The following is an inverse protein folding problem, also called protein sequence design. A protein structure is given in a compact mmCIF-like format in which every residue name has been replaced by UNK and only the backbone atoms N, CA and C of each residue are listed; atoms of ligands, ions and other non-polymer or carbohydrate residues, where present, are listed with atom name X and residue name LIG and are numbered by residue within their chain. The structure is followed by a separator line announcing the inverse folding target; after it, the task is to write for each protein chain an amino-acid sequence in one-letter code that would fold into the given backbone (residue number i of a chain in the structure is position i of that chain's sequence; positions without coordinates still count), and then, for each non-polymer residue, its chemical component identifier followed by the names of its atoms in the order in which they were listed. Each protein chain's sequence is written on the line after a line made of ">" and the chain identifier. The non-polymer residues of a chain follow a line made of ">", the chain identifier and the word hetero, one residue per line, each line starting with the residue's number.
data_IF_834984619007
#
_entry.id   IF_834984619007
#
_cell.length_a   1.000
_cell.length_b   1.000
_cell.length_c   1.000
_cell.angle_alpha   90.00
_cell.angle_beta   90.00
_cell.angle_gamma   90.00
#
_symmetry.space_group_name_H-M   'P 1'
#
loop_
_entity.id
_entity.type
_entity.pdbx_description
1 polymer ?
#
# COMPACT_ATOMS: atom_id res chain seq x y z
N UNK A 1 -17.70 -12.71 -7.84
CA UNK A 1 -16.47 -13.51 -8.28
C UNK A 1 -16.57 -12.72 -9.80
N UNK A 2 -15.43 -11.99 -9.36
CA UNK A 2 -14.03 -11.02 -10.98
C UNK A 2 -14.37 -12.09 -11.73
N UNK A 3 -14.75 -11.31 -13.20
CA UNK A 3 -14.94 -12.58 -14.33
C UNK A 3 -13.22 -12.63 -14.70
N UNK A 4 -12.66 -14.05 -14.81
CA UNK A 4 -11.19 -14.35 -15.24
C UNK A 4 -11.20 -14.64 -16.37
N UNK A 5 -10.28 -13.89 -16.86
CA UNK A 5 -10.34 -14.37 -18.69
C UNK A 5 -9.64 -15.61 -18.51
N UNK A 6 -10.13 -16.42 -19.57
CA UNK A 6 -10.36 -17.89 -19.75
C UNK A 6 -8.80 -18.41 -19.90
N UNK A 7 -7.84 -17.34 -20.58
CA UNK A 7 -6.66 -17.32 -20.78
C UNK A 7 -5.85 -17.82 -19.43
N UNK A 8 -6.18 -17.01 -18.51
CA UNK A 8 -5.25 -17.39 -16.96
C UNK A 8 -5.77 -18.68 -16.56
N UNK A 9 -6.75 -19.37 -16.70
CA UNK A 9 -7.03 -20.67 -16.58
C UNK A 9 -5.73 -21.61 -17.15
N UNK A 10 -5.96 -21.79 -18.85
CA UNK A 10 -5.11 -22.56 -19.24
C UNK A 10 -3.25 -22.21 -19.25
N UNK A 11 -3.01 -20.73 -18.54
CA UNK A 11 -1.91 -20.60 -18.64
C UNK A 11 -1.30 -20.86 -17.15
N UNK A 12 -2.36 -21.40 -15.83
CA UNK A 12 -1.72 -21.62 -14.60
C UNK A 12 -1.43 -23.54 -15.18
N UNK A 13 -2.71 -24.17 -15.45
CA UNK A 13 -2.44 -25.02 -16.14
C UNK A 13 -1.85 -25.73 -16.77
N UNK A 14 -1.05 -25.11 -18.10
CA UNK A 14 0.63 -25.19 -18.77
C UNK A 14 1.82 -25.28 -17.79
N UNK A 15 1.70 -23.90 -16.87
CA UNK A 15 2.24 -23.75 -15.51
C UNK A 15 2.38 -24.82 -14.60
N UNK A 16 1.49 -25.30 -14.18
CA UNK A 16 1.64 -26.65 -13.31
C UNK A 16 1.60 -27.82 -13.96
N UNK A 17 1.46 -28.37 -15.39
CA UNK A 17 1.94 -29.03 -16.02
C UNK A 17 3.22 -29.62 -15.97
N UNK A 18 4.22 -28.52 -16.47
CA UNK A 18 5.42 -28.67 -16.47
C UNK A 18 6.46 -28.32 -15.47
N UNK A 19 6.02 -27.67 -14.46
CA UNK A 19 6.51 -27.23 -13.33
C UNK A 19 8.33 -27.26 -13.50
N UNK A 20 8.86 -26.67 -14.11
CA UNK A 20 10.14 -26.17 -14.16
C UNK A 20 10.65 -25.25 -13.11
N UNK A 21 9.48 -24.24 -13.03
CA UNK A 21 10.17 -23.08 -12.39
C UNK A 21 9.24 -23.31 -10.99
N UNK A 22 9.10 -24.42 -10.16
CA UNK A 22 8.74 -24.67 -9.29
C UNK A 22 9.73 -23.72 -7.73
N UNK A 23 10.45 -24.63 -8.17
CA UNK A 23 11.65 -23.52 -6.93
C UNK A 23 11.97 -22.35 -7.28
N UNK A 24 11.39 -21.46 -8.24
CA UNK A 24 11.38 -20.09 -8.20
C UNK A 24 10.25 -19.24 -7.62
N UNK A 25 9.46 -19.73 -7.30
CA UNK A 25 7.97 -19.33 -7.31
C UNK A 25 7.34 -19.96 -5.67
N UNK A 26 7.70 -18.47 -4.67
CA UNK A 26 6.84 -19.14 -3.31
C UNK A 26 5.28 -19.17 -3.54
N UNK A 27 4.47 -19.20 -4.25
CA UNK A 27 2.99 -19.54 -4.85
C UNK A 27 2.85 -21.04 -5.18
N UNK A 28 4.06 -21.26 -5.84
CA UNK A 28 4.23 -22.57 -6.43
C UNK A 28 3.74 -23.82 -5.38
N UNK A 29 3.81 -24.21 -3.93
CA UNK A 29 3.33 -24.71 -3.52
C UNK A 29 2.15 -25.14 -3.15
N UNK A 30 1.52 -23.74 -2.89
CA UNK A 30 -0.28 -23.81 -3.59
C UNK A 30 -1.14 -23.88 -4.19
N UNK A 31 -0.07 -23.85 -5.67
CA UNK A 31 -0.55 -23.90 -6.70
C UNK A 31 -0.14 -25.37 -7.33
N UNK A 32 0.55 -26.42 -6.99
CA UNK A 32 0.91 -27.59 -7.53
C UNK A 32 -0.56 -28.60 -6.73
N UNK A 33 -1.03 -28.28 -5.67
CA UNK A 33 -1.94 -28.58 -5.14
C UNK A 33 -3.79 -29.24 -5.87
N UNK A 34 -3.28 -28.52 -7.18
CA UNK A 34 -4.85 -28.45 -7.56
C UNK A 34 -4.44 -28.70 -9.10
N UNK A 35 -4.96 -29.97 -9.53
CA UNK A 35 -4.86 -30.36 -11.45
C UNK A 35 -5.71 -29.82 -12.23
N UNK A 36 -6.75 -28.84 -11.69
CA UNK A 36 -7.73 -28.48 -12.88
C UNK A 36 -8.51 -26.54 -11.55
N UNK A 37 -8.12 -25.89 -12.07
CA UNK A 37 -8.15 -24.31 -11.57
C UNK A 37 -9.92 -23.88 -11.29
N UNK A 38 -10.75 -23.98 -10.42
CA UNK A 38 -11.66 -23.31 -10.22
C UNK A 38 -11.51 -21.33 -10.35
N UNK A 39 -12.54 -20.49 -10.23
CA UNK A 39 -12.30 -19.49 -9.84
C UNK A 39 -11.71 -18.63 -8.91
N UNK A 40 -11.92 -19.75 -8.07
CA UNK A 40 -11.42 -19.37 -6.22
C UNK A 40 -10.15 -19.51 -6.47
N UNK A 41 -9.73 -20.71 -6.89
CA UNK A 41 -8.22 -21.29 -6.87
C UNK A 41 -7.40 -19.87 -7.32
N UNK A 42 -8.13 -19.13 -8.43
CA UNK A 42 -7.17 -17.90 -9.19
C UNK A 42 -7.17 -17.04 -8.40
N UNK A 43 -8.21 -16.57 -7.65
CA UNK A 43 -8.55 -15.51 -6.68
C UNK A 43 -7.17 -15.53 -5.66
N UNK A 44 -7.34 -17.10 -4.91
CA UNK A 44 -6.12 -17.71 -4.33
C UNK A 44 -5.25 -16.99 -4.13
N UNK A 45 -4.91 -18.05 -5.53
CA UNK A 45 -3.35 -18.05 -6.56
C UNK A 45 -3.10 -16.41 -6.22
N UNK A 46 -3.86 -15.24 -7.16
CA UNK A 46 -3.66 -14.22 -7.63
C UNK A 46 -3.10 -12.68 -6.67
N UNK A 47 -4.02 -13.22 -5.10
CA UNK A 47 -3.74 -12.95 -4.34
C UNK A 47 -2.38 -12.92 -3.05
N UNK A 48 -1.77 -14.75 -3.41
CA UNK A 48 -0.33 -14.98 -2.95
C UNK A 48 0.89 -14.27 -3.75
N UNK A 49 0.42 -14.09 -5.17
CA UNK A 49 1.37 -13.73 -6.61
C UNK A 49 2.08 -12.08 -5.69
N UNK A 50 3.37 -11.81 -5.49
CA UNK A 50 3.53 -10.35 -5.76
C UNK A 50 4.55 -10.13 -6.81
N UNK A 51 4.23 -10.16 -8.03
CA UNK A 51 4.72 -9.87 -9.17
C UNK A 51 6.34 -10.03 -8.95
N UNK A 52 6.71 -11.43 -8.10
CA UNK A 52 8.17 -11.40 -8.19
C UNK A 52 8.90 -11.56 -9.51
N UNK A 53 8.31 -12.11 -10.66
CA UNK A 53 8.93 -12.33 -12.25
C UNK A 53 9.69 -13.93 -12.50
N UNK A 54 9.89 -14.22 -11.29
CA UNK A 54 10.89 -15.25 -11.69
C UNK A 54 10.40 -16.58 -12.46
N UNK A 55 9.08 -16.58 -12.24
CA UNK A 55 8.84 -17.53 -13.07
C UNK A 55 8.34 -16.87 -14.69
N UNK A 56 8.63 -16.12 -14.90
CA UNK A 56 8.71 -15.18 -16.05
C UNK A 56 9.89 -15.44 -17.13
N UNK A 57 11.05 -15.02 -16.44
CA UNK A 57 11.88 -15.41 -16.90
C UNK A 57 12.53 -16.87 -16.89
N UNK A 58 12.15 -18.05 -15.89
CA UNK A 58 12.23 -19.27 -16.30
C UNK A 58 11.54 -20.17 -16.81
N UNK A 59 10.33 -19.34 -17.58
CA UNK A 59 9.43 -20.24 -18.51
C UNK A 59 9.65 -20.29 -19.74
N UNK A 60 10.26 -21.41 -20.59
CA UNK A 60 10.30 -21.53 -21.59
C UNK A 60 9.26 -21.33 -22.74
N UNK A 61 8.11 -21.17 -22.20
CA UNK A 61 6.86 -20.69 -22.74
C UNK A 61 6.49 -19.67 -22.84
N UNK A 62 7.49 -18.39 -21.92
CA UNK A 62 7.15 -17.11 -22.30
C UNK A 62 7.04 -16.35 -23.67
N UNK A 63 6.85 -15.29 -23.78
CA UNK A 63 7.44 -15.13 -25.16
C UNK A 63 9.12 -14.57 -25.42
N UNK A 64 9.46 -15.03 -26.73
CA UNK A 64 8.23 -15.06 -28.06
C UNK A 64 7.86 -16.50 -28.39
N UNK A 65 7.48 -17.37 -27.73
CA UNK A 65 6.85 -18.34 -27.24
C UNK A 65 5.12 -18.74 -27.80
N UNK A 66 5.33 -19.33 -28.31
CA UNK A 66 3.61 -19.22 -29.52
C UNK A 66 2.82 -19.48 -28.38
N UNK A 67 2.99 -20.14 -27.13
CA UNK A 67 1.99 -19.77 -25.82
C UNK A 67 1.66 -18.82 -25.31
N UNK A 68 3.28 -17.83 -25.52
CA UNK A 68 2.83 -16.65 -24.17
C UNK A 68 2.77 -16.71 -23.16
N UNK A 69 3.31 -17.56 -22.81
CA UNK A 69 2.57 -17.53 -21.05
C UNK A 69 3.32 -16.51 -20.56
N UNK A 70 2.44 -15.83 -19.47
CA UNK A 70 2.80 -14.66 -18.70
C UNK A 70 2.27 -15.25 -17.26
N UNK A 71 2.47 -15.97 -16.46
CA UNK A 71 1.71 -15.84 -15.08
C UNK A 71 1.88 -14.51 -14.43
N UNK A 72 2.76 -13.81 -14.09
CA UNK A 72 3.12 -12.54 -13.19
C UNK A 72 1.62 -11.40 -13.61
N UNK A 73 1.46 -11.25 -15.33
CA UNK A 73 0.56 -10.30 -15.84
C UNK A 73 -0.81 -11.12 -15.60
N UNK A 74 -0.72 -11.78 -15.91
CA UNK A 74 -2.34 -12.48 -15.47
C UNK A 74 -2.93 -13.05 -14.06
N UNK A 75 -1.81 -13.21 -13.29
CA UNK A 75 -2.21 -13.08 -12.00
C UNK A 75 -2.61 -11.40 -11.81
N UNK A 76 -1.71 -10.67 -11.57
CA UNK A 76 -1.84 -9.24 -11.22
C UNK A 76 -2.84 -8.80 -11.97
N UNK A 77 -3.34 -9.24 -13.16
CA UNK A 77 -4.41 -8.80 -13.70
C UNK A 77 -6.35 -9.21 -12.95
N UNK A 78 -5.82 -10.78 -12.65
CA UNK A 78 -7.03 -10.92 -11.31
C UNK A 78 -7.14 -10.11 -10.23
N UNK A 79 -5.60 -9.92 -9.26
CA UNK A 79 -5.47 -9.23 -8.33
C UNK A 79 -6.17 -7.95 -7.86
N UNK A 80 -5.83 -7.58 -9.60
CA UNK A 80 -6.15 -6.09 -9.36
C UNK A 80 -7.90 -6.27 -9.81
N UNK A 81 -8.91 -6.96 -9.82
CA UNK A 81 -10.20 -7.10 -10.44
C UNK A 81 -10.31 -6.99 -9.05
N UNK A 82 -9.79 -8.01 -7.96
CA UNK A 82 -10.18 -8.35 -6.59
C UNK A 82 -10.49 -7.18 -5.73
N UNK A 83 -9.15 -6.13 -6.09
CA UNK A 83 -9.16 -4.73 -5.55
C UNK A 83 -10.38 -4.20 -5.55
N UNK A 84 -10.91 -4.03 -6.82
CA UNK A 84 -12.46 -2.89 -7.26
C UNK A 84 -13.19 -4.13 -6.80
N UNK A 85 -13.34 -5.12 -6.35
CA UNK A 85 -14.67 -6.52 -6.26
C UNK A 85 -14.97 -6.02 -4.49
N UNK A 86 -13.96 -6.26 -3.66
CA UNK A 86 -13.50 -6.38 -2.50
C UNK A 86 -13.58 -4.78 -1.74
N UNK A 87 -13.61 -3.18 -2.37
CA UNK A 87 -13.77 -2.60 -2.04
C UNK A 87 -15.22 -1.74 -2.05
N UNK A 88 -15.47 -1.13 -0.71
CA UNK A 88 -16.34 -0.70 -0.81
C UNK A 88 -16.23 1.14 -0.21
N UNK A 89 -17.71 2.13 -0.84
CA UNK A 89 -18.56 1.60 -2.11
C UNK A 89 -18.45 1.25 -3.44
N UNK A 90 -18.69 -0.05 -3.51
CA UNK A 90 -18.50 -0.34 -5.16
C UNK A 90 -18.54 0.39 -6.52
N UNK A 91 -19.30 1.70 -6.48
CA UNK A 91 -19.31 2.36 -7.65
C UNK A 91 -18.39 3.83 -7.59
N UNK A 92 -17.62 3.80 -6.53
CA UNK A 92 -16.46 4.27 -5.85
C UNK A 92 -14.97 3.61 -6.70
N UNK A 93 -15.32 2.28 -6.53
CA UNK A 93 -14.17 1.38 -6.79
C UNK A 93 -13.86 1.36 -8.54
N UNK A 94 -15.54 1.28 -8.98
CA UNK A 94 -15.52 1.30 -10.15
C UNK A 94 -14.74 2.41 -11.22
N UNK A 95 -14.95 3.41 -10.52
CA UNK A 95 -14.77 4.87 -10.62
C UNK A 95 -13.21 5.07 -10.82
N UNK A 96 -12.94 4.99 -9.50
CA UNK A 96 -11.64 4.92 -9.24
C UNK A 96 -10.41 3.85 -10.25
N UNK A 97 -10.99 2.77 -10.36
CA UNK A 97 -10.26 1.88 -11.47
C UNK A 97 -10.17 2.79 -12.90
N UNK A 98 -10.68 3.72 -13.33
CA UNK A 98 -11.02 3.96 -14.51
C UNK A 98 -10.30 5.45 -14.82
N UNK A 99 -10.59 6.28 -13.81
CA UNK A 99 -10.44 7.29 -13.77
C UNK A 99 -8.99 8.12 -12.73
N UNK A 100 -7.58 8.39 -13.32
CA UNK A 100 -7.13 8.85 -12.39
C UNK A 100 -7.07 10.29 -11.88
N UNK A 101 -8.44 11.24 -12.58
CA UNK A 101 -8.51 12.34 -12.26
C UNK A 101 -9.37 12.17 -10.91
N UNK A 102 -9.93 11.30 -10.80
CA UNK A 102 -10.21 11.22 -8.74
C UNK A 102 -9.46 11.38 -7.72
N UNK A 103 -8.37 10.72 -7.79
CA UNK A 103 -6.89 11.45 -7.40
C UNK A 103 -7.14 13.06 -6.56
N UNK A 104 -7.04 13.23 -8.45
CA UNK A 104 -6.84 14.75 -8.40
C UNK A 104 -8.37 15.77 -7.83
N UNK A 105 -9.15 15.13 -7.98
CA UNK A 105 -10.26 15.48 -7.26
C UNK A 105 -10.77 15.41 -5.79
N UNK A 106 -10.24 14.63 -5.68
CA UNK A 106 -9.90 14.05 -4.31
C UNK A 106 -8.85 15.10 -3.68
N UNK A 107 -7.77 15.21 -3.95
CA UNK A 107 -6.91 16.16 -3.51
C UNK A 107 -7.36 17.54 -3.67
N UNK A 108 -7.78 18.26 -4.77
CA UNK A 108 -7.95 19.70 -4.59
C UNK A 108 -9.18 19.51 -3.80
N UNK A 109 -10.00 19.04 -3.43
CA UNK A 109 -11.11 18.87 -2.23
C UNK A 109 -10.69 19.10 -1.04
N UNK A 110 -10.11 18.44 -0.77
CA UNK A 110 -9.40 17.83 0.99
C UNK A 110 -8.49 19.39 0.80
N UNK A 111 -7.75 19.64 -0.03
CA UNK A 111 -6.98 21.04 -0.14
C UNK A 111 -7.82 22.32 -0.19
N UNK A 112 -8.68 22.40 -0.67
CA UNK A 112 -10.21 23.45 -0.45
C UNK A 112 -10.91 23.00 0.73
N UNK A 113 -11.39 22.16 1.24
CA UNK A 113 -11.34 21.92 2.73
C UNK A 113 -10.66 22.42 3.60
N UNK A 114 -9.31 21.83 4.34
CA UNK A 114 -8.60 22.64 5.04
C UNK A 114 -8.05 23.97 4.58
N UNK A 115 -7.99 24.17 3.51
CA UNK A 115 -7.51 25.73 3.18
C UNK A 115 -8.77 26.87 3.64
N UNK A 116 -10.12 26.54 3.46
CA UNK A 116 -11.22 27.21 3.84
C UNK A 116 -11.04 27.16 5.50
N UNK A 117 -11.13 26.23 6.09
CA UNK A 117 -10.53 26.09 7.54
C UNK A 117 -9.67 27.20 7.28
N UNK A 118 -8.49 27.09 7.46
CA UNK A 118 -7.21 28.04 7.83
C UNK A 118 -7.49 29.20 7.43
N UNK A 119 -8.71 29.64 6.27
CA UNK A 119 -9.08 30.94 6.11
C UNK A 119 -9.19 31.91 6.84
N UNK A 120 -10.42 30.97 7.62
CA UNK A 120 -11.14 31.82 9.08
C UNK A 120 -9.88 31.82 10.65
N UNK A 121 -8.56 31.24 10.24
CA UNK A 121 -7.79 31.26 11.25
C UNK A 121 -7.36 32.62 11.96
N UNK A 122 -7.44 33.41 13.46
CA UNK A 122 -7.57 34.28 14.29
C UNK A 122 -5.99 35.04 14.26
N UNK A 123 -4.89 34.00 13.76
CA UNK A 123 -3.71 34.38 13.37
C UNK A 123 -3.21 34.35 12.13
N UNK A 124 -4.12 33.95 10.73
CA UNK A 124 -3.89 34.01 9.84
C UNK A 124 -2.49 32.54 9.15
N UNK A 125 -2.53 33.08 7.94
CA UNK A 125 -1.42 31.67 7.08
C UNK A 125 -0.20 31.64 7.37
N UNK A 126 0.23 32.69 6.90
CA UNK A 126 1.45 33.16 7.06
C UNK A 126 2.28 33.52 7.64
N UNK A 127 1.74 33.78 9.12
CA UNK A 127 2.31 33.88 10.48
C UNK A 127 3.12 32.50 11.21
N UNK A 128 4.52 33.10 11.31
CA UNK A 128 4.99 32.17 12.36
C UNK A 128 3.85 32.31 13.69
N UNK A 129 3.69 30.52 14.43
CA UNK A 129 3.65 30.26 15.35
C UNK A 129 3.84 29.30 16.16
N UNK A 130 4.26 29.57 17.57
CA UNK A 130 5.17 29.13 18.05
C UNK A 130 4.71 28.86 19.94
N UNK A 131 4.94 27.86 20.28
CA UNK A 131 4.52 27.51 21.81
C UNK A 131 3.28 26.53 21.45
N UNK A 132 2.48 25.95 23.31
CA UNK A 132 1.74 25.00 22.80
C UNK A 132 0.56 25.48 21.92
N UNK A 133 0.09 24.28 21.62
CA UNK A 133 -0.98 24.08 20.35
C UNK A 133 -0.95 24.92 19.28
N UNK A 134 0.49 25.25 18.77
CA UNK A 134 0.34 26.25 17.53
C UNK A 134 -0.32 25.66 15.99
N UNK A 135 -0.73 24.51 16.28
CA UNK A 135 -1.13 23.88 14.64
C UNK A 135 -2.56 24.33 15.20
N UNK A 136 -3.91 24.23 16.33
CA UNK A 136 -4.50 24.68 16.58
C UNK A 136 -5.34 25.78 16.16
N UNK A 137 -4.12 26.40 16.07
CA UNK A 137 -4.91 28.33 15.74
C UNK A 137 -5.01 28.23 14.22
N UNK A 138 -4.55 27.53 13.35
CA UNK A 138 -4.43 27.66 12.27
C UNK A 138 -5.80 26.40 11.97
N UNK A 139 -5.46 24.94 12.70
CA UNK A 139 -6.58 24.05 11.91
C UNK A 139 -6.98 23.67 13.46
N UNK A 140 -8.51 24.00 13.80
CA UNK A 140 -9.02 24.02 15.03
C UNK A 140 -8.82 21.74 15.53
N UNK A 141 -8.54 21.56 16.68
CA UNK A 141 -8.01 20.63 17.11
C UNK A 141 -9.36 19.20 16.19
N UNK A 142 -10.84 19.54 16.80
CA UNK A 142 -11.66 18.65 16.01
C UNK A 142 -11.79 18.56 14.45
N UNK A 143 -11.12 19.41 13.64
CA UNK A 143 -11.40 19.43 12.19
C UNK A 143 -9.98 18.87 11.59
N UNK A 144 -8.98 18.16 12.46
CA UNK A 144 -8.04 17.52 12.02
C UNK A 144 -8.25 15.59 12.60
N UNK A 145 -8.81 16.04 13.93
CA UNK A 145 -9.28 14.35 14.18
C UNK A 145 -10.79 13.79 14.11
N UNK A 146 -10.74 14.67 13.53
CA UNK A 146 -12.64 14.14 13.25
C UNK A 146 -12.56 13.34 11.53
N UNK A 147 -12.12 14.12 10.44
CA UNK A 147 -11.98 13.36 9.09
C UNK A 147 -10.78 12.39 9.25
N UNK A 148 -9.78 12.29 10.11
CA UNK A 148 -9.28 11.25 10.14
C UNK A 148 -9.23 10.22 10.86
N UNK A 149 -10.10 10.15 12.31
CA UNK A 149 -10.47 9.06 12.76
C UNK A 149 -12.07 8.34 12.34
N UNK A 150 -13.00 9.30 11.01
CA UNK A 150 -13.55 8.64 10.40
C UNK A 150 -13.09 7.78 9.36
N UNK A 151 -12.06 8.34 8.97
CA UNK A 151 -11.37 7.58 7.74
C UNK A 151 -10.75 6.32 8.11
N UNK A 152 -9.80 6.63 9.27
CA UNK A 152 -9.32 5.16 10.33
C UNK A 152 -10.50 4.23 10.13
N UNK A 153 -11.70 4.33 10.95
CA UNK A 153 -12.52 3.67 10.84
C UNK A 153 -13.61 2.69 9.88
N UNK A 154 -13.46 3.81 8.83
CA UNK A 154 -13.56 3.31 7.44
C UNK A 154 -12.81 2.41 6.70
N UNK A 155 -11.48 2.24 6.66
CA UNK A 155 -10.26 1.77 6.66
C UNK A 155 -10.50 0.68 7.12
N UNK A 156 -10.40 0.90 8.37
CA UNK A 156 -10.74 -0.71 8.89
C UNK A 156 -12.12 -1.60 8.46
N UNK A 157 -12.81 -0.74 8.49
CA UNK A 157 -14.40 -1.71 8.44
C UNK A 157 -14.25 -2.03 6.76
N UNK A 158 -13.54 -1.32 5.88
CA UNK A 158 -13.64 -2.03 4.55
C UNK A 158 -12.58 -2.90 4.58
N UNK A 159 -11.34 -3.12 5.13
CA UNK A 159 -10.56 -3.92 5.01
C UNK A 159 -11.43 -5.20 5.52
N UNK A 160 -12.09 -5.49 6.91
CA UNK A 160 -12.69 -6.57 7.59
C UNK A 160 -13.54 -6.82 6.79
N UNK A 161 -14.04 -6.19 6.01
CA UNK A 161 -15.31 -6.78 5.31
C UNK A 161 -14.73 -7.36 3.76
N UNK A 162 -14.09 -6.46 3.23
CA UNK A 162 -13.09 -7.50 1.56
C UNK A 162 -12.45 -8.59 2.52
N UNK A 163 -11.80 -8.53 3.56
CA UNK A 163 -11.20 -9.83 3.81
C UNK A 163 -11.84 -11.08 4.36
N UNK A 164 -13.37 -10.78 4.64
CA UNK A 164 -14.34 -11.64 5.04
C UNK A 164 -15.06 -12.05 3.51
N UNK A 165 -15.50 -10.98 2.86
CA UNK A 165 -16.05 -11.88 1.48
C UNK A 165 -14.73 -12.04 0.61
N UNK A 166 -13.62 -11.98 0.66
CA UNK A 166 -12.16 -12.36 0.34
C UNK A 166 -12.08 -14.19 1.07
N UNK A 167 -12.49 -14.29 1.92
CA UNK A 167 -12.09 -15.68 3.09
C UNK A 167 -13.85 -16.36 2.51
N UNK A 168 -14.52 -15.88 2.23
CA UNK A 168 -15.89 -16.45 1.60
C UNK A 168 -15.70 -17.26 0.07
N UNK A 169 -15.44 -16.26 -0.39
CA UNK A 169 -14.98 -16.66 -2.12
C UNK A 169 -14.23 -17.66 -2.14
N UNK A 170 -13.12 -17.53 -1.67
CA UNK A 170 -11.87 -18.96 -1.07
C UNK A 170 -12.50 -20.30 -0.92
N UNK A 171 -13.77 -20.30 -0.38
CA UNK A 171 -13.81 -21.41 -0.13
C UNK A 171 -13.68 -21.52 1.41
N UNK A 172 -12.89 -20.59 2.14
CA UNK A 172 -12.49 -20.88 3.40
C UNK A 172 -13.51 -21.16 4.51
N UNK A 173 -13.25 -22.63 5.16
CA UNK A 173 -13.66 -23.66 5.81
C UNK A 173 -13.87 -22.48 7.80
N UNK A 174 -14.57 -22.47 8.67
CA UNK A 174 -14.46 -22.00 9.86
C UNK A 174 -13.43 -23.26 10.74
N UNK A 175 -13.20 -24.27 10.10
CA UNK A 175 -12.51 -25.28 10.89
C UNK A 175 -10.49 -25.19 10.69
N UNK A 176 -10.99 -24.36 9.02
CA UNK A 176 -9.18 -24.15 8.77
C UNK A 176 -9.33 -22.63 9.36
N UNK A 177 -9.71 -21.68 9.19
CA UNK A 177 -9.62 -20.58 9.89
C UNK A 177 -9.62 -20.26 11.04
N UNK A 178 -9.75 -21.01 11.82
CA UNK A 178 -9.82 -20.97 13.66
C UNK A 178 -8.65 -21.25 14.25
N UNK A 179 -7.40 -21.61 13.30
CA UNK A 179 -6.43 -22.28 14.19
C UNK A 179 -5.42 -21.05 14.54
N UNK A 180 -4.94 -20.57 16.10
CA UNK A 180 -4.38 -19.78 16.18
C UNK A 180 -2.71 -19.92 15.45
N UNK A 181 -2.68 -21.22 15.12
CA UNK A 181 -1.08 -21.40 14.86
C UNK A 181 -0.66 -20.97 13.46
N UNK A 182 -1.81 -21.18 13.06
CA UNK A 182 -2.49 -20.88 11.29
C UNK A 182 -2.00 -19.97 11.38
N UNK A 183 -2.72 -18.93 12.14
CA UNK A 183 -3.12 -17.24 12.19
C UNK A 183 -1.32 -16.61 11.99
N UNK A 184 -0.66 -17.26 13.65
CA UNK A 184 0.41 -16.66 13.55
C UNK A 184 1.72 -16.93 12.84
N UNK A 185 1.80 -18.34 11.82
CA UNK A 185 1.97 -18.62 10.92
C UNK A 185 2.07 -17.13 9.94
N UNK A 186 0.81 -17.06 9.17
CA UNK A 186 0.39 -16.29 8.11
C UNK A 186 0.77 -14.57 8.86
N UNK A 187 0.90 -14.35 9.92
CA UNK A 187 1.70 -13.32 10.29
C UNK A 187 2.87 -12.93 9.91
N UNK A 188 3.52 -14.09 10.75
CA UNK A 188 4.72 -14.23 10.15
C UNK A 188 4.98 -14.02 8.97
N UNK A 189 4.69 -14.68 7.97
CA UNK A 189 4.44 -14.43 6.53
C UNK A 189 4.13 -13.04 6.06
N UNK A 190 3.64 -12.55 6.28
CA UNK A 190 2.91 -11.77 5.84
C UNK A 190 4.00 -10.80 6.53
N UNK A 191 4.03 -10.23 7.59
CA UNK A 191 5.20 -9.89 7.91
C UNK A 191 6.51 -9.48 7.70
N UNK A 192 7.06 -11.10 7.31
CA UNK A 192 8.31 -11.33 6.68
C UNK A 192 8.32 -11.03 5.54
N UNK A 193 7.55 -10.63 4.58
CA UNK A 193 7.19 -10.86 3.34
C UNK A 193 7.37 -11.75 2.61
N UNK A 194 7.20 -12.74 3.10
CA UNK A 194 7.38 -14.84 2.33
C UNK A 194 7.35 -14.63 0.64
N UNK A 195 6.34 -14.14 0.17
CA UNK A 195 6.12 -13.96 -1.41
C UNK A 195 6.70 -13.14 -1.85
N UNK A 196 7.25 -12.04 -1.48
CA UNK A 196 8.08 -11.06 -2.23
C UNK A 196 9.88 -11.75 -1.78
N UNK A 197 10.21 -12.79 -1.59
CA UNK A 197 11.41 -13.02 -0.78
C UNK A 197 11.86 -14.00 -2.01
N UNK A 198 10.74 -13.97 -3.15
CA UNK A 198 10.87 -15.46 -4.22
C UNK A 198 11.12 -16.58 -3.67
N UNK A 199 11.33 -17.83 -4.69
CA UNK A 199 11.37 -19.14 -4.25
C UNK A 199 13.20 -19.14 -3.42
N UNK A 200 13.97 -20.68 -3.82
CA UNK A 200 14.76 -20.85 -3.17
C UNK A 200 15.87 -19.95 -4.05
N UNK A 201 15.70 -19.10 -5.15
CA UNK A 201 17.05 -18.70 -6.17
C UNK A 201 17.21 -17.28 -5.55
N UNK A 202 16.78 -16.84 -4.18
CA UNK A 202 17.59 -15.99 -3.30
C UNK A 202 17.26 -14.37 -3.60
N UNK A 203 16.07 -14.12 -3.79
CA UNK A 203 15.23 -12.72 -4.23
C UNK A 203 14.34 -12.75 -5.30
N UNK A 204 13.77 -11.97 -5.95
CA UNK A 204 13.16 -11.40 -7.02
C UNK A 204 13.90 -10.93 -8.04
N UNK A 205 12.79 -11.23 -9.27
CA UNK A 205 13.38 -11.09 -10.52
C UNK A 205 12.93 -9.52 -11.15
N UNK A 206 13.40 -8.56 -10.16
CA UNK A 206 13.21 -7.03 -10.42
C UNK A 206 14.19 -6.17 -10.34
N UNK A 207 14.69 -5.08 -11.00
CA UNK A 207 13.76 -4.87 -12.30
C UNK A 207 14.04 -5.77 -13.65
N UNK A 208 14.89 -6.51 -13.83
CA UNK A 208 15.39 -7.10 -14.91
C UNK A 208 15.53 -8.53 -14.64
N UNK A 209 15.66 -9.55 -15.75
CA UNK A 209 15.87 -10.75 -14.95
C UNK A 209 17.27 -11.22 -14.15
N UNK A 210 17.59 -10.40 -13.58
CA UNK A 210 18.64 -10.77 -12.81
C UNK A 210 17.97 -10.92 -11.47
N UNK A 211 18.31 -11.65 -10.15
CA UNK A 211 18.04 -11.64 -9.06
C UNK A 211 18.42 -10.88 -7.82
N UNK A 212 17.68 -10.06 -6.83
CA UNK A 212 17.66 -8.86 -6.23
C UNK A 212 16.53 -9.37 -5.18
N UNK A 213 17.07 -8.45 -3.41
CA UNK A 213 16.50 -8.70 -2.67
C UNK A 213 15.77 -6.71 -2.24
N UNK A 214 16.53 -6.16 -3.27
CA UNK A 214 16.50 -4.93 -3.39
C UNK A 214 14.94 -3.89 -3.09
N UNK A 215 13.91 -4.57 -4.14
CA UNK A 215 12.59 -4.28 -3.98
C UNK A 215 12.10 -5.00 -2.80
N UNK A 216 12.69 -6.12 -2.05
CA UNK A 216 12.20 -6.65 -0.83
C UNK A 216 12.77 -5.63 0.41
N UNK A 217 14.04 -5.03 0.52
CA UNK A 217 13.95 -4.13 1.24
C UNK A 217 13.20 -3.15 1.12
N UNK A 218 13.39 -2.60 0.02
CA UNK A 218 12.63 -1.27 -0.05
C UNK A 218 11.10 -1.25 0.06
N UNK A 219 10.73 -2.50 0.38
CA UNK A 219 9.18 -2.65 0.90
C UNK A 219 8.82 -2.67 2.30
N UNK A 220 10.02 -3.01 2.90
CA UNK A 220 10.20 -3.19 4.69
C UNK A 220 10.19 -1.44 5.25
N UNK A 221 10.92 -1.59 3.86
CA UNK A 221 11.50 0.47 4.31
C UNK A 221 10.14 1.11 4.30
N UNK A 222 9.14 1.28 3.65
CA UNK A 222 7.72 1.54 2.68
C UNK A 222 6.85 1.24 4.34
N UNK A 223 6.93 -0.39 4.44
CA UNK A 223 6.00 -0.58 5.72
C UNK A 223 6.27 -0.39 6.66
N UNK A 224 7.52 -0.80 7.49
CA UNK A 224 8.33 -0.42 8.72
C UNK A 224 8.32 1.08 9.48
N UNK A 225 8.31 2.45 8.49
CA UNK A 225 7.95 3.38 8.03
C UNK A 225 6.93 4.21 8.00
N UNK A 226 5.94 3.20 7.79
CA UNK A 226 4.30 3.27 7.79
C UNK A 226 4.11 3.23 9.08
N UNK A 227 4.50 1.56 9.89
CA UNK A 227 4.12 1.27 11.19
C UNK A 227 5.11 2.41 12.40
N UNK A 228 6.23 2.47 12.22
CA UNK A 228 6.52 3.66 12.93
C UNK A 228 5.89 5.08 12.84
N UNK A 229 5.81 5.51 12.33
CA UNK A 229 4.76 6.97 11.94
C UNK A 229 3.13 6.56 12.55
N UNK A 230 2.69 5.54 12.37
CA UNK A 230 1.70 5.32 13.22
C UNK A 230 1.58 5.42 14.84
N UNK A 231 2.62 4.25 15.04
CA UNK A 231 3.09 4.19 16.81
C UNK A 231 3.33 5.86 16.66
N UNK A 232 4.15 6.68 16.21
CA UNK A 232 4.15 7.96 16.73
C UNK A 232 2.84 9.04 16.47
N UNK A 233 2.06 8.89 15.88
CA UNK A 233 0.27 9.47 15.91
C UNK A 233 -0.28 8.97 17.50
N UNK A 234 0.04 7.36 17.47
CA UNK A 234 -0.65 6.57 18.93
C UNK A 234 0.01 8.07 19.87
N UNK A 235 1.56 7.77 20.01
CA UNK A 235 2.06 8.40 20.88
C UNK A 235 2.00 9.77 21.48
N UNK A 236 1.35 10.54 19.99
CA UNK A 236 0.99 11.66 19.87
C UNK A 236 -0.33 12.09 20.88
N UNK A 237 -1.46 11.33 20.19
CA UNK A 237 -2.47 10.95 21.03
C UNK A 237 -2.43 10.80 22.86
N UNK A 238 -1.53 9.82 22.85
CA UNK A 238 -1.23 9.54 24.11
C UNK A 238 -0.75 10.70 24.90
N UNK A 239 0.43 11.35 24.32
CA UNK A 239 0.80 12.53 24.51
C UNK A 239 -0.30 13.95 25.50
N UNK A 240 -1.07 14.07 24.44
CA UNK A 240 -1.34 14.84 24.80
C UNK A 240 -3.15 14.72 25.59
N UNK A 241 -3.80 13.75 24.97
CA UNK A 241 -5.23 13.63 25.76
C UNK A 241 -4.97 12.52 27.09
N UNK A 242 -4.06 12.09 27.41
CA UNK A 242 -3.31 11.73 28.45
C UNK A 242 -2.68 12.54 29.53
N UNK A 243 -1.95 13.04 29.18
CA UNK A 243 -0.89 13.79 29.75
C UNK A 243 -0.97 15.66 29.65
N UNK A 244 -1.69 16.23 28.84
CA UNK A 244 -1.65 17.46 28.68
C UNK A 244 -0.79 18.21 27.41
N UNK A 245 0.04 17.07 27.42
CA UNK A 245 0.91 17.80 26.43
C UNK A 245 0.66 18.36 24.91
N UNK A 246 0.69 19.43 25.09
CA UNK A 246 -0.03 19.98 23.51
C UNK A 246 1.30 20.18 22.31
N UNK A 247 0.96 19.90 20.95
CA UNK A 247 2.22 19.79 20.01
C UNK A 247 1.96 21.67 19.64
N UNK A 248 3.39 22.19 19.05
CA UNK A 248 4.53 21.24 18.90
C UNK A 248 5.39 20.35 19.70
N UNK A 249 5.93 19.38 19.47
CA UNK A 249 6.66 18.70 20.51
C UNK A 249 8.05 18.84 20.60
N UNK A 250 8.55 18.38 21.71
CA UNK A 250 10.55 18.55 21.44
C UNK A 250 10.83 17.63 20.23
N UNK A 251 11.92 17.85 19.83
CA UNK A 251 12.63 17.22 18.54
C UNK A 251 12.54 15.63 19.37
N UNK A 252 13.07 15.63 20.32
CA UNK A 252 13.83 14.59 20.77
C UNK A 252 12.52 13.63 21.88
N UNK A 253 11.33 14.00 21.61
CA UNK A 253 10.19 13.12 21.95
C UNK A 253 9.99 12.17 21.21
N UNK A 254 8.91 11.13 21.95
CA UNK A 254 8.61 10.01 21.41
C UNK A 254 7.86 9.94 20.32
N UNK A 255 7.08 10.67 19.66
CA UNK A 255 5.99 11.09 18.24
C UNK A 255 6.97 11.73 17.31
N UNK A 256 7.99 12.71 17.75
CA UNK A 256 8.85 13.68 16.37
C UNK A 256 10.03 12.12 15.93
N UNK A 257 10.67 11.47 17.15
CA UNK A 257 11.38 10.77 16.63
C UNK A 257 11.26 9.30 15.77
N UNK A 258 9.72 8.78 16.34
CA UNK A 258 9.44 7.90 15.37
C UNK A 258 8.69 8.34 14.29
N UNK A 259 7.98 9.56 14.24
CA UNK A 259 7.91 10.35 13.06
C UNK A 259 8.76 10.78 11.77
N UNK A 260 9.49 10.94 12.69
CA UNK A 260 11.08 11.22 11.82
C UNK A 260 11.56 10.35 11.30
N UNK A 261 12.04 9.44 11.84
CA UNK A 261 12.33 7.77 11.35
C UNK A 261 11.63 7.37 10.18
N UNK A 262 10.24 7.61 10.57
CA UNK A 262 9.21 6.86 10.09
C UNK A 262 8.74 7.38 8.50
N UNK A 263 8.91 8.67 8.82
CA UNK A 263 8.84 9.59 7.23
C UNK A 263 9.93 9.51 6.65
N UNK A 264 11.35 9.32 7.21
CA UNK A 264 12.95 9.34 6.11
C UNK A 264 13.14 8.11 5.73
N UNK A 265 12.31 7.34 6.52
CA UNK A 265 12.79 5.59 5.70
C UNK A 265 11.81 5.22 4.87
N UNK A 266 10.51 5.95 4.65
CA UNK A 266 9.22 5.48 3.88
C UNK A 266 9.45 6.32 2.30
N UNK A 267 10.33 7.90 2.72
CA UNK A 267 10.60 8.12 1.70
C UNK A 267 11.48 7.79 0.57
N UNK A 268 12.33 6.82 1.31
CA UNK A 268 13.71 6.31 1.07
C UNK A 268 13.08 4.91 0.08
N UNK A 269 12.54 4.00 1.32
CA UNK A 269 11.44 3.38 0.32
C UNK A 269 10.75 3.05 -0.74
N UNK A 270 9.82 4.71 -0.60
CA UNK A 270 8.98 4.72 -1.65
C UNK A 270 9.46 5.28 -2.83
N UNK A 271 10.23 6.36 -2.45
CA UNK A 271 11.31 6.67 -4.17
C UNK A 271 12.18 5.89 -4.54
N UNK A 272 12.31 4.80 -3.61
CA UNK A 272 13.41 3.58 -4.37
C UNK A 272 12.65 2.72 -4.87
N UNK A 273 11.74 2.58 -4.62
CA UNK A 273 10.06 1.67 -5.47
C UNK A 273 10.31 2.25 -6.75
N UNK A 274 9.90 3.89 -6.55
CA UNK A 274 9.63 4.23 -8.38
C UNK A 274 10.59 4.39 -8.94
N UNK A 275 11.65 4.13 -8.65
CA UNK A 275 13.15 4.42 -9.58
C UNK A 275 12.87 2.86 -10.14
N UNK A 276 13.25 1.79 -9.04
CA UNK A 276 12.62 0.31 -9.47
C UNK A 276 11.13 -0.05 -10.44
N UNK A 277 10.76 0.66 -10.08
CA UNK A 277 9.44 0.52 -11.30
C UNK A 277 9.50 1.18 -13.06
N UNK A 278 10.41 2.61 -12.57
CA UNK A 278 10.78 2.98 -13.87
C UNK A 278 11.43 2.03 -14.43
N UNK A 279 12.51 1.68 -14.07
CA UNK A 279 13.45 0.84 -14.69
C UNK A 279 13.01 -0.19 -14.97
N UNK A 280 11.88 -0.78 -14.51
CA UNK A 280 11.42 -2.51 -14.34
C UNK A 280 11.15 -2.89 -16.39
N UNK A 281 11.40 -4.31 -16.40
CA UNK A 281 11.07 -4.84 -17.49
C UNK A 281 9.52 -4.50 -17.54
N UNK A 282 8.82 -4.34 -18.57
CA UNK A 282 7.52 -4.50 -18.89
C UNK A 282 6.50 -5.23 -19.69
N UNK A 283 7.56 -6.41 -20.26
CA UNK A 283 6.66 -7.56 -20.80
C UNK A 283 6.23 -8.34 -19.86
N UNK A 284 6.19 -8.41 -18.80
CA UNK A 284 5.87 -9.21 -17.51
C UNK A 284 4.59 -8.66 -16.68
N UNK A 285 4.56 -7.19 -16.71
CA UNK A 285 3.88 -6.31 -16.42
C UNK A 285 2.16 -6.43 -16.84
N UNK A 286 1.40 -6.13 -15.37
CA UNK A 286 0.19 -5.55 -16.19
C UNK A 286 0.33 -4.08 -16.05
N UNK A 287 -0.36 -3.42 -17.39
CA UNK A 287 -0.23 -1.95 -17.08
C UNK A 287 -1.49 -1.53 -16.33
N UNK A 288 -2.09 -1.41 -15.52
CA UNK A 288 -3.50 -1.28 -14.67
C UNK A 288 -2.62 -1.23 -13.61
N UNK A 289 -2.14 -2.09 -12.94
CA UNK A 289 -1.61 -2.25 -11.89
C UNK A 289 -0.52 -1.64 -11.41
N UNK A 290 0.16 -1.48 -12.68
CA UNK A 290 1.12 -0.36 -12.90
C UNK A 290 0.94 0.71 -12.39
N UNK A 291 0.14 1.51 -13.06
CA UNK A 291 -0.78 2.85 -12.84
C UNK A 291 -0.97 3.09 -11.60
N UNK A 292 -1.92 2.08 -10.89
CA UNK A 292 -2.24 1.88 -9.45
C UNK A 292 -1.08 1.74 -8.57
N UNK A 293 0.01 1.46 -8.41
CA UNK A 293 1.20 1.53 -7.33
C UNK A 293 1.74 2.83 -7.96
N UNK A 294 1.85 3.12 -9.34
CA UNK A 294 2.43 4.59 -9.63
C UNK A 294 2.09 5.56 -8.63
N UNK A 295 0.76 5.49 -8.93
CA UNK A 295 -0.47 7.02 -7.65
C UNK A 295 -0.28 6.91 -6.63
N UNK A 296 -0.25 5.04 -6.02
CA UNK A 296 0.04 5.07 -4.60
C UNK A 296 1.43 5.04 -3.88
N UNK A 297 2.40 5.15 -4.69
CA UNK A 297 3.62 5.56 -4.69
C UNK A 297 4.09 6.76 -4.44
N UNK A 298 3.75 7.74 -5.26
CA UNK A 298 3.86 8.71 -5.46
C UNK A 298 2.91 9.55 -4.39
N UNK A 299 1.70 9.20 -4.12
CA UNK A 299 0.91 9.66 -3.23
C UNK A 299 1.64 9.86 -1.45
N UNK A 300 1.85 8.71 -1.30
CA UNK A 300 2.80 8.00 -0.43
C UNK A 300 4.16 9.05 0.38
N UNK A 301 4.85 8.87 -0.75
CA UNK A 301 5.71 9.87 -0.99
C UNK A 301 5.79 11.21 -0.75
N UNK A 302 4.29 12.15 -1.38
CA UNK A 302 4.07 13.19 -1.08
C UNK A 302 3.51 13.65 0.33
N UNK A 303 3.23 12.90 0.42
CA UNK A 303 2.81 12.63 2.28
C UNK A 303 3.84 12.78 2.97
N UNK A 304 4.78 11.89 2.91
CA UNK A 304 5.88 11.40 3.82
C UNK A 304 6.82 12.86 4.04
N UNK A 305 6.71 13.14 2.50
CA UNK A 305 8.07 14.81 2.45
C UNK A 305 7.74 15.93 2.73
N UNK A 306 5.64 16.03 2.58
CA UNK A 306 5.12 17.08 3.21
C UNK A 306 5.39 17.34 4.56
N UNK A 307 5.24 15.82 5.71
CA UNK A 307 5.17 15.41 6.53
C UNK A 307 6.60 16.30 7.48
N UNK A 308 7.57 15.57 6.87
CA UNK A 308 9.13 15.91 7.16
C UNK A 308 9.70 17.75 6.98
N UNK A 309 9.12 18.30 5.71
CA UNK A 309 9.10 19.84 5.41
C UNK A 309 8.15 20.46 6.68
N UNK A 310 7.05 19.76 6.96
CA UNK A 310 6.37 20.42 8.20
C UNK A 310 7.17 20.17 9.63
N UNK A 311 7.19 19.60 9.47
CA UNK A 311 8.77 19.23 10.94
C UNK A 311 9.76 20.38 11.16
N UNK A 312 10.16 20.06 9.68
CA UNK A 312 11.79 20.98 9.75
C UNK A 312 11.60 22.68 9.56
N UNK A 313 9.97 22.88 8.89
CA UNK A 313 9.51 24.44 9.16
C UNK A 313 8.65 25.31 10.03
N UNK A 314 8.17 24.20 10.98
CA UNK A 314 7.35 24.07 11.79
C UNK A 314 7.31 25.47 12.91
N UNK A 315 8.00 25.92 13.22
CA UNK A 315 8.40 27.45 13.54
C UNK A 315 8.65 28.78 13.03
N UNK A 316 8.43 28.42 11.50
CA UNK A 316 8.86 29.51 10.30
C UNK A 316 7.56 29.86 10.63
N UNK A 317 6.95 31.14 9.36
CA UNK A 317 6.22 31.67 8.42
C UNK A 317 5.21 30.39 7.47
N UNK A 318 6.04 29.74 7.27
CA UNK A 318 5.30 28.81 6.28
C UNK A 318 4.94 27.75 7.03
N UNK A 319 4.95 27.24 8.50
CA UNK A 319 3.71 26.33 9.39
C UNK A 319 2.22 26.17 8.66
N UNK A 320 1.40 27.40 9.00
CA UNK A 320 0.46 27.13 8.87
C UNK A 320 -0.17 26.86 7.03
N UNK A 321 0.53 27.03 6.11
CA UNK A 321 0.76 26.50 4.66
C UNK A 321 0.63 25.10 4.41
N UNK A 322 2.13 24.80 5.08
CA UNK A 322 2.64 23.66 5.26
C UNK A 322 1.46 22.61 5.96
N UNK A 323 0.93 23.14 7.03
CA UNK A 323 -0.04 22.35 7.24
C UNK A 323 -1.38 22.05 7.00
N UNK A 324 -1.91 23.03 6.01
CA UNK A 324 -3.23 23.02 5.33
C UNK A 324 -2.26 21.83 4.08
N UNK A 325 -1.40 21.60 3.47
CA UNK A 325 -0.81 21.26 2.24
C UNK A 325 -1.14 19.48 3.14
N UNK A 326 0.06 19.23 4.00
CA UNK A 326 0.24 17.83 4.88
C UNK A 326 -0.98 17.45 4.77
N UNK A 327 -1.94 17.99 5.70
CA UNK A 327 -3.29 17.33 6.07
C UNK A 327 -4.30 16.99 4.79
N UNK A 328 -3.97 17.80 3.68
CA UNK A 328 -4.67 18.23 2.84
C UNK A 328 -4.37 16.39 2.11
N UNK A 329 -3.17 16.34 1.99
CA UNK A 329 -2.54 15.19 1.08
C UNK A 329 -2.46 13.88 2.01
N UNK A 330 -2.79 13.94 2.97
CA UNK A 330 -2.97 12.69 3.97
C UNK A 330 -4.57 12.57 4.02
N UNK A 331 -5.53 13.77 3.87
CA UNK A 331 -6.90 13.37 3.26
C UNK A 331 -7.31 12.67 2.27
N UNK A 332 -5.96 12.84 1.45
CA UNK A 332 -6.55 12.38 0.16
C UNK A 332 -5.67 10.68 -0.40
N UNK A 333 -4.89 10.73 0.29
CA UNK A 333 -4.17 9.86 0.30
C UNK A 333 -5.06 8.26 0.69
#
# INVERSE_FOLDING_TARGET
>A
MAEIPAKTFWQLEVCNACRYCEGYCAVFPALERRRRFTPADVVYLANLCHDCRACFYACMYAPPHEFGVNIPRALAEVRERTYAEYALPRVVAGLARRNAWLLLTVAVASLAFFGLIAAFSPRGLFQAQTGPGAFYTVVPYLAMVLPALLLWLYAIGVMLAGAFAFAKDIGATRTQSGSWRAALAAAGEALGLRYLRGGTGGGCYYPSERTSNTRLVLHMLVFYGFISAFIATIAAAIMQDVFDQLPPYPLLSVPVVLGSVGGAVMIVGATGLLYLKWRSDRAPADAQTLALDWLFLISLDVVSLTGMLLLVLRETPAMGVLLVVHLATVLAL
#
